data_IF_936244207995
#
_entry.id   IF_936244207995
#
_cell.length_a   1.000
_cell.length_b   1.000
_cell.length_c   1.000
_cell.angle_alpha   90.00
_cell.angle_beta   90.00
_cell.angle_gamma   90.00
#
_symmetry.space_group_name_H-M   'P 1'
#
loop_
_entity.id
_entity.type
_entity.pdbx_description
1 polymer ?
#
# COMPACT_ATOMS: atom_id res chain seq x y z
N UNK A 1 -26.96 -10.48 17.94
CA UNK A 1 -27.02 -9.68 16.91
C UNK A 1 -26.00 -9.50 16.23
N UNK A 2 -25.64 -9.82 14.87
CA UNK A 2 -24.29 -9.76 14.09
C UNK A 2 -24.93 -8.41 14.08
N UNK A 3 -23.22 -7.26 13.87
CA UNK A 3 -23.40 -6.12 13.31
C UNK A 3 -22.58 -6.14 12.28
N UNK A 4 -23.12 -5.66 10.90
CA UNK A 4 -22.49 -5.85 9.81
C UNK A 4 -22.14 -3.96 9.21
N UNK A 5 -20.98 -4.14 8.79
CA UNK A 5 -20.45 -2.85 7.94
C UNK A 5 -20.33 -3.13 6.22
N UNK A 6 -20.40 -1.90 6.03
CA UNK A 6 -20.36 -2.56 4.00
C UNK A 6 -19.12 -1.25 3.76
N UNK A 7 -18.10 -1.83 3.10
CA UNK A 7 -17.52 -0.45 2.11
C UNK A 7 -18.35 0.19 0.86
N UNK A 8 -18.04 1.52 0.86
CA UNK A 8 -18.76 2.35 -0.07
C UNK A 8 -18.84 2.20 -1.43
N UNK A 9 -17.95 1.08 -2.31
CA UNK A 9 -18.11 1.13 -3.83
C UNK A 9 -17.38 1.69 -3.93
N UNK A 10 -16.44 3.09 -4.12
CA UNK A 10 -15.55 3.64 -4.30
C UNK A 10 -14.82 2.74 -5.61
N UNK A 11 -14.84 1.44 -5.35
CA UNK A 11 -14.10 0.43 -6.49
C UNK A 11 -12.78 -0.40 -5.73
N UNK A 12 -12.02 -1.53 -5.92
CA UNK A 12 -11.24 -2.04 -5.24
C UNK A 12 -10.48 -1.42 -4.52
N UNK A 13 -9.50 -0.66 -4.89
CA UNK A 13 -8.63 0.60 -4.17
C UNK A 13 -9.20 1.45 -3.12
N UNK A 14 -9.96 1.84 -3.34
CA UNK A 14 -10.16 2.87 -2.55
C UNK A 14 -11.13 2.29 -1.54
N UNK A 15 -11.99 0.92 -1.70
CA UNK A 15 -12.72 0.04 -1.07
C UNK A 15 -11.66 -0.59 0.00
N UNK A 16 -10.50 -1.15 -0.47
CA UNK A 16 -9.49 -1.73 0.64
C UNK A 16 -9.01 -0.48 1.53
N UNK A 17 -8.81 0.35 1.21
CA UNK A 17 -8.44 1.61 2.05
C UNK A 17 -9.01 1.92 2.86
N UNK A 18 -10.89 1.83 2.78
CA UNK A 18 -11.83 2.08 3.53
C UNK A 18 -11.55 0.90 4.52
N UNK A 19 -11.49 0.01 3.73
CA UNK A 19 -11.51 -1.64 5.10
C UNK A 19 -10.84 -1.52 5.78
N UNK A 20 -9.38 -0.93 5.61
CA UNK A 20 -8.28 -1.13 6.55
C UNK A 20 -8.50 0.20 7.74
N UNK A 21 -9.34 1.55 6.84
CA UNK A 21 -9.24 2.37 7.60
C UNK A 21 -10.25 2.12 9.37
N UNK A 22 -11.68 1.36 8.43
CA UNK A 22 -12.55 0.95 9.15
C UNK A 22 -11.79 0.35 10.17
N UNK A 23 -11.17 -0.73 10.11
CA UNK A 23 -11.02 -1.92 11.18
C UNK A 23 -9.70 -0.93 11.66
N UNK A 24 -9.05 -0.37 11.88
CA UNK A 24 -7.92 0.38 12.52
C UNK A 24 -8.85 1.14 13.50
N UNK A 25 -9.74 1.91 13.06
CA UNK A 25 -10.79 2.41 13.91
C UNK A 25 -11.69 1.20 15.11
N UNK A 26 -11.73 0.95 14.45
CA UNK A 26 -13.02 -0.53 15.19
C UNK A 26 -12.10 -1.25 16.27
N UNK A 27 -10.52 -1.55 15.79
CA UNK A 27 -9.60 -1.84 16.90
C UNK A 27 -9.17 -0.99 18.38
N UNK A 28 -9.20 0.21 17.33
CA UNK A 28 -8.74 1.51 18.57
C UNK A 28 -9.89 1.48 19.44
N UNK A 29 -11.23 1.15 19.08
CA UNK A 29 -12.75 1.08 20.02
C UNK A 29 -12.45 -0.09 20.76
N UNK A 30 -11.51 -1.25 20.63
CA UNK A 30 -11.82 -2.24 21.57
C UNK A 30 -12.55 -3.44 20.75
N UNK A 31 -12.86 -2.86 19.31
CA UNK A 31 -13.42 -4.30 18.71
C UNK A 31 -12.30 -4.57 17.53
N UNK A 32 -12.25 -6.03 17.81
CA UNK A 32 -12.02 -6.95 16.89
C UNK A 32 -11.99 -7.76 16.83
N UNK A 33 -13.33 -8.49 16.81
CA UNK A 33 -13.78 -9.97 16.87
C UNK A 33 -14.97 -9.63 15.68
N UNK A 34 -14.56 -10.65 15.07
CA UNK A 34 -15.45 -10.42 13.45
C UNK A 34 -14.44 -10.91 12.43
N UNK A 35 -15.40 -10.94 11.43
CA UNK A 35 -14.60 -11.34 10.27
C UNK A 35 -15.19 -10.62 8.78
N UNK A 36 -14.12 -10.79 8.26
CA UNK A 36 -14.20 -9.72 6.50
C UNK A 36 -14.29 -10.73 5.55
N UNK A 37 -14.78 -10.50 4.74
CA UNK A 37 -15.45 -11.24 3.32
C UNK A 37 -15.35 -10.20 2.25
N UNK A 38 -15.01 -10.49 1.32
CA UNK A 38 -15.10 -10.03 -0.36
C UNK A 38 -16.32 -10.48 -1.33
N UNK A 39 -16.88 -9.24 -1.10
CA UNK A 39 -18.36 -9.44 -2.30
C UNK A 39 -17.71 -8.45 -3.42
N UNK A 40 -17.66 -8.89 -4.51
CA UNK A 40 -16.77 -8.51 -5.47
C UNK A 40 -15.92 -7.24 -5.68
N UNK A 41 -16.21 -5.66 -5.83
CA UNK A 41 -14.96 -4.85 -5.14
C UNK A 41 -15.37 -4.32 -4.25
N UNK A 42 -16.13 -5.03 -3.30
CA UNK A 42 -16.68 -4.42 -1.69
C UNK A 42 -16.23 -5.34 -0.82
N UNK A 43 -16.43 -4.70 0.55
CA UNK A 43 -16.06 -6.14 1.50
C UNK A 43 -17.35 -5.80 2.44
N UNK A 44 -17.72 -6.66 3.43
CA UNK A 44 -18.34 -6.98 4.07
C UNK A 44 -17.43 -7.24 6.00
N UNK A 45 -17.69 -6.79 6.72
CA UNK A 45 -17.35 -6.26 7.86
C UNK A 45 -18.24 -6.89 8.94
N UNK A 46 -18.38 -8.10 9.76
CA UNK A 46 -19.09 -8.79 10.48
C UNK A 46 -18.89 -8.90 12.09
N UNK A 47 -19.44 -8.18 12.71
CA UNK A 47 -18.80 -7.76 14.14
C UNK A 47 -19.45 -8.81 14.55
N UNK A 48 -18.86 -9.50 15.68
CA UNK A 48 -19.58 -10.51 16.35
C UNK A 48 -19.84 -9.65 17.66
N UNK A 49 -19.62 -8.32 18.26
CA UNK A 49 -20.47 -7.16 19.15
C UNK A 49 -21.13 -6.62 18.55
N UNK A 50 -22.29 -6.74 19.19
CA UNK A 50 -23.82 -6.16 18.71
C UNK A 50 -23.99 -4.34 19.22
N UNK A 51 -23.01 -3.67 19.80
CA UNK A 51 -22.52 -2.63 19.66
C UNK A 51 -21.50 -1.38 19.26
N UNK A 52 -21.63 -0.76 18.09
CA UNK A 52 -20.32 0.31 17.71
C UNK A 52 -20.45 1.12 18.42
N UNK A 53 -19.90 1.48 19.72
CA UNK A 53 -19.40 2.26 20.76
C UNK A 53 -17.77 2.73 20.56
N UNK A 54 -17.68 4.01 19.39
CA UNK A 54 -16.50 4.32 18.58
C UNK A 54 -16.95 5.85 18.98
N UNK A 55 -16.47 6.48 19.45
CA UNK A 55 -16.71 8.30 19.45
C UNK A 55 -15.78 7.98 18.21
N UNK A 56 -16.11 9.91 17.60
CA UNK A 56 -15.62 10.75 16.99
C UNK A 56 -13.65 11.10 17.68
N UNK A 57 -13.96 11.06 18.69
CA UNK A 57 -13.01 11.77 19.29
C UNK A 57 -11.46 10.50 19.30
N UNK A 58 -12.19 9.46 18.94
CA UNK A 58 -11.17 8.15 18.62
C UNK A 58 -10.33 8.68 17.70
N UNK A 59 -10.70 9.09 16.40
CA UNK A 59 -10.26 9.51 15.24
C UNK A 59 -9.51 10.78 15.37
N UNK A 60 -9.96 11.69 16.08
CA UNK A 60 -9.08 12.29 16.43
C UNK A 60 -7.60 11.99 17.04
N UNK A 61 -7.81 11.28 18.24
CA UNK A 61 -6.56 10.75 19.26
C UNK A 61 -6.04 9.75 17.69
N UNK A 62 -6.14 8.80 17.01
CA UNK A 62 -5.66 8.14 16.04
C UNK A 62 -4.55 8.99 15.18
N UNK A 63 -5.13 10.20 14.50
CA UNK A 63 -4.59 11.15 13.99
C UNK A 63 -4.14 12.30 14.33
N UNK A 64 -3.71 12.37 15.70
CA UNK A 64 -3.50 13.56 16.09
C UNK A 64 -1.83 13.94 16.08
N UNK A 65 -1.50 12.75 15.79
CA UNK A 65 0.46 13.03 15.28
C UNK A 65 0.41 13.50 13.70
N UNK A 66 -0.49 12.90 13.28
CA UNK A 66 -0.49 13.43 11.60
C UNK A 66 -1.58 14.66 11.66
N UNK A 67 -2.39 15.00 11.96
CA UNK A 67 -2.85 16.51 11.84
C UNK A 67 -1.89 17.64 12.22
N UNK A 68 -1.14 17.47 13.50
CA UNK A 68 0.15 18.44 14.16
C UNK A 68 1.13 18.35 13.43
N UNK A 69 1.50 17.56 12.29
CA UNK A 69 2.44 17.70 11.20
C UNK A 69 1.78 18.27 10.34
N UNK A 70 0.65 18.40 9.45
CA UNK A 70 -0.16 18.73 8.36
C UNK A 70 -0.12 20.51 8.82
N UNK A 71 -0.56 20.86 9.85
CA UNK A 71 -0.58 22.15 10.59
C UNK A 71 0.73 22.51 10.16
N UNK A 72 1.45 21.84 11.13
CA UNK A 72 2.89 22.43 10.58
C UNK A 72 3.67 22.62 9.29
N UNK A 73 3.10 21.75 8.27
CA UNK A 73 4.04 21.80 6.93
C UNK A 73 3.14 22.76 6.61
N UNK A 74 1.92 22.97 6.61
CA UNK A 74 1.23 24.04 5.86
C UNK A 74 1.29 25.68 6.19
N UNK A 75 1.69 25.93 7.51
CA UNK A 75 2.29 27.15 8.26
C UNK A 75 3.86 27.59 8.14
N UNK A 76 4.84 26.60 7.88
CA UNK A 76 6.10 26.78 7.91
C UNK A 76 6.51 27.40 5.95
N UNK A 77 5.36 26.56 5.07
CA UNK A 77 5.23 27.94 3.88
C UNK A 77 5.18 28.24 3.62
N UNK A 78 4.06 29.10 4.49
CA UNK A 78 3.83 30.52 3.98
C UNK A 78 4.51 31.40 4.52
N UNK A 79 5.24 31.59 5.38
CA UNK A 79 6.68 32.20 6.03
C UNK A 79 7.72 32.13 5.18
N UNK A 80 7.98 30.98 4.33
CA UNK A 80 9.39 31.05 4.02
C UNK A 80 9.10 30.90 2.36
N UNK A 81 8.67 31.76 1.85
CA UNK A 81 8.73 31.68 0.16
C UNK A 81 10.25 31.71 0.15
N UNK A 82 11.32 30.57 0.01
CA UNK A 82 12.54 31.10 -0.95
C UNK A 82 13.14 29.80 -0.11
N UNK A 83 12.94 29.53 1.02
CA UNK A 83 14.04 28.38 1.65
C UNK A 83 13.47 26.97 1.34
N UNK A 84 13.96 25.68 0.33
CA UNK A 84 14.06 24.75 0.89
C UNK A 84 14.66 23.69 2.03
N UNK A 85 14.11 23.85 3.07
CA UNK A 85 14.65 23.34 4.17
C UNK A 85 13.51 22.14 4.51
N UNK A 86 14.49 21.07 4.57
CA UNK A 86 14.01 19.36 4.99
C UNK A 86 12.71 19.95 6.34
N UNK A 87 11.69 19.48 5.95
CA UNK A 87 10.95 19.89 7.05
C UNK A 87 11.12 18.17 7.62
N UNK A 88 11.39 17.98 8.59
CA UNK A 88 11.33 16.70 10.01
C UNK A 88 10.14 16.56 10.22
N UNK A 89 9.27 15.96 9.04
CA UNK A 89 8.23 15.63 8.60
C UNK A 89 8.05 14.16 9.45
N UNK A 90 7.10 14.04 10.49
CA UNK A 90 6.66 12.86 11.11
C UNK A 90 6.46 11.64 9.97
N UNK A 91 7.03 10.44 10.56
CA UNK A 91 7.20 9.39 9.36
C UNK A 91 5.74 8.85 8.81
N UNK A 92 4.34 9.59 9.07
CA UNK A 92 3.60 9.39 8.91
C UNK A 92 2.83 10.19 7.65
N UNK A 93 2.86 11.50 7.79
CA UNK A 93 3.34 12.55 7.16
C UNK A 93 4.53 12.32 5.85
N UNK A 94 5.58 11.45 6.21
CA UNK A 94 6.40 11.64 4.91
C UNK A 94 5.82 9.95 4.67
N UNK A 95 5.45 9.62 5.09
CA UNK A 95 4.84 8.56 4.15
C UNK A 95 3.49 9.01 3.22
N UNK A 96 2.95 9.89 3.30
CA UNK A 96 1.70 10.78 2.55
C UNK A 96 2.60 11.28 1.39
N UNK A 97 3.75 12.21 1.79
CA UNK A 97 4.33 12.49 0.71
C UNK A 97 5.15 11.77 -0.19
N UNK A 98 5.19 10.37 0.47
CA UNK A 98 6.12 9.27 -0.47
C UNK A 98 5.36 8.54 -1.16
N UNK A 99 3.82 8.47 -0.72
CA UNK A 99 2.75 8.15 -1.67
C UNK A 99 2.43 9.33 -2.82
N UNK A 100 2.82 10.63 -2.28
CA UNK A 100 2.35 11.38 -3.69
C UNK A 100 3.33 11.34 -4.74
N UNK A 101 2.93 10.55 -5.82
CA UNK A 101 3.25 10.89 -7.14
C UNK A 101 3.07 12.29 -7.67
N UNK A 102 2.84 12.90 -7.19
CA UNK A 102 2.30 14.42 -7.99
C UNK A 102 2.44 15.63 -6.84
N UNK A 103 3.51 16.33 -6.61
CA UNK A 103 3.66 17.02 -5.32
C UNK A 103 2.94 18.52 -5.32
N UNK A 104 2.81 18.85 -6.40
CA UNK A 104 1.72 20.11 -6.70
C UNK A 104 0.41 19.83 -6.27
N UNK A 105 -0.47 18.71 -5.56
CA UNK A 105 -2.01 18.40 -5.05
C UNK A 105 -1.31 17.90 -3.53
N UNK A 106 -0.32 17.98 -2.94
CA UNK A 106 -0.06 17.74 -1.99
C UNK A 106 -1.07 18.51 -0.64
N UNK A 107 -0.78 19.62 -0.83
CA UNK A 107 -0.60 20.93 0.15
C UNK A 107 -2.79 20.63 0.38
N UNK A 108 -3.55 20.54 -1.01
CA UNK A 108 -4.86 20.36 -1.17
C UNK A 108 -5.11 19.14 -0.61
N UNK A 109 -4.56 18.28 -0.78
CA UNK A 109 -4.86 16.57 -0.29
C UNK A 109 -4.52 17.09 1.67
N UNK A 110 -3.53 17.28 1.75
CA UNK A 110 -3.25 17.81 3.61
C UNK A 110 -4.28 18.52 4.06
N UNK A 111 -4.77 19.89 3.18
CA UNK A 111 -5.69 20.69 3.41
C UNK A 111 -7.25 20.04 3.98
N UNK A 112 -7.18 19.51 2.56
CA UNK A 112 -8.46 18.17 2.79
C UNK A 112 -8.77 17.47 3.91
N UNK A 113 -7.70 17.05 4.35
CA UNK A 113 -7.69 16.05 5.75
C UNK A 113 -8.04 16.57 6.84
N UNK A 114 -7.22 17.87 7.51
CA UNK A 114 -7.95 18.42 8.19
C UNK A 114 -9.20 19.33 8.36
N UNK A 115 -9.99 19.54 6.80
CA UNK A 115 -11.12 20.01 6.83
C UNK A 115 -12.42 18.74 7.01
N UNK A 116 -11.93 17.83 6.27
CA UNK A 116 -12.85 16.30 7.08
C UNK A 116 -12.54 15.68 8.34
N UNK A 117 -11.23 16.06 9.18
CA UNK A 117 -11.76 15.35 10.41
C UNK A 117 -12.55 16.62 11.30
N UNK A 118 -12.13 18.06 10.84
CA UNK A 118 -13.31 18.86 11.20
C UNK A 118 -14.77 18.53 11.43
N UNK A 119 -15.12 17.83 10.19
CA UNK A 119 -16.36 17.34 9.56
C UNK A 119 -17.42 16.57 10.35
N UNK A 120 -18.17 15.49 10.00
CA UNK A 120 -19.02 14.85 10.68
C UNK A 120 -18.17 13.87 10.38
N UNK A 121 -17.54 13.29 11.64
CA UNK A 121 -17.00 11.04 10.83
C UNK A 121 -17.65 10.34 11.75
N UNK A 122 -18.59 9.45 10.95
CA UNK A 122 -18.95 8.28 11.40
C UNK A 122 -19.36 7.12 11.11
N UNK A 123 -18.66 5.96 11.43
CA UNK A 123 -18.59 4.57 10.70
C UNK A 123 -19.93 4.04 10.76
N UNK A 124 -21.04 4.78 11.61
CA UNK A 124 -22.51 4.28 11.15
C UNK A 124 -22.92 4.46 9.86
N UNK A 125 -21.88 5.61 8.85
CA UNK A 125 -22.52 5.40 7.43
C UNK A 125 -22.24 4.38 6.63
N UNK A 126 -21.70 3.11 7.11
CA UNK A 126 -21.13 2.11 6.57
C UNK A 126 -22.46 0.75 6.87
N UNK A 127 -23.31 1.26 7.59
CA UNK A 127 -24.15 0.22 7.84
C UNK A 127 -24.95 0.31 6.83
N UNK A 128 -25.40 1.44 6.28
CA UNK A 128 -25.86 1.32 4.40
C UNK A 128 -25.43 0.63 3.50
N UNK A 129 -25.49 -0.56 2.60
CA UNK A 129 -24.74 -0.95 1.13
C UNK A 129 -24.78 -0.21 0.37
N UNK A 130 -25.86 0.98 0.38
CA UNK A 130 -25.89 1.70 -0.97
C UNK A 130 -25.26 3.19 -0.39
N UNK A 131 -24.48 3.33 0.61
CA UNK A 131 -24.04 4.20 1.18
C UNK A 131 -23.46 5.48 -0.44
N UNK A 132 -22.73 4.88 -1.55
CA UNK A 132 -22.36 5.98 -2.44
C UNK A 132 -23.55 6.22 -3.40
N UNK A 133 -24.98 5.68 -3.53
CA UNK A 133 -25.75 5.75 -3.89
C UNK A 133 -26.82 7.01 -3.27
N UNK A 134 -26.36 7.19 -2.06
CA UNK A 134 -26.84 8.36 -1.49
C UNK A 134 -26.22 10.15 -1.35
N UNK A 135 -24.76 9.78 -1.75
CA UNK A 135 -24.23 11.00 -2.46
C UNK A 135 -23.96 11.15 -3.90
N UNK A 136 -24.38 10.84 -4.96
CA UNK A 136 -24.16 10.49 -6.02
C UNK A 136 -24.57 11.71 -6.37
N UNK A 137 -25.72 12.62 -6.45
CA UNK A 137 -26.60 13.56 -6.27
C UNK A 137 -25.70 15.14 -5.67
N UNK A 138 -25.11 14.96 -4.81
CA UNK A 138 -23.93 15.71 -3.96
C UNK A 138 -22.46 15.80 -4.88
N UNK A 139 -22.19 14.02 -5.89
CA UNK A 139 -20.69 14.63 -5.95
C UNK A 139 -20.17 15.85 -6.81
N UNK A 140 -21.62 16.44 -7.21
CA UNK A 140 -21.20 17.88 -8.30
C UNK A 140 -21.16 19.08 -7.79
N UNK A 141 -21.59 18.99 -5.95
CA UNK A 141 -22.23 20.01 -5.44
C UNK A 141 -20.35 19.96 -3.92
N UNK A 142 -20.44 21.92 -3.56
CA UNK A 142 -19.57 21.93 -2.50
C UNK A 142 -19.83 20.78 -1.02
N UNK A 143 -18.57 21.03 -0.16
CA UNK A 143 -18.37 20.04 0.71
C UNK A 143 -18.14 18.53 0.52
N UNK A 144 -17.50 18.21 -0.15
CA UNK A 144 -16.97 16.74 -0.73
C UNK A 144 -15.63 16.88 -0.84
N UNK A 145 -14.52 16.08 -0.24
CA UNK A 145 -13.19 16.07 -0.55
C UNK A 145 -12.93 15.15 -1.59
N UNK A 146 -11.45 15.28 -2.23
CA UNK A 146 -10.95 14.86 -3.70
C UNK A 146 -10.24 13.51 -3.52
N UNK A 147 -10.87 12.67 -4.09
CA UNK A 147 -10.12 11.67 -4.31
C UNK A 147 -8.77 10.95 -4.80
N UNK A 148 -7.71 11.69 -4.23
CA UNK A 148 -6.34 11.73 -5.15
C UNK A 148 -6.01 10.41 -5.59
N UNK A 149 -5.21 10.26 -7.04
CA UNK A 149 -4.92 9.22 -7.98
C UNK A 149 -4.22 7.98 -6.55
N UNK A 150 -3.06 8.03 -5.56
CA UNK A 150 -2.97 7.06 -4.84
C UNK A 150 -3.83 6.57 -4.06
N UNK A 151 -5.35 7.19 -3.97
CA UNK A 151 -6.50 6.60 -3.47
C UNK A 151 -7.46 5.86 -4.14
N UNK A 152 -7.22 5.58 -5.41
CA UNK A 152 -8.15 5.01 -6.11
C UNK A 152 -7.60 4.28 -7.45
N UNK A 153 -6.49 4.38 -7.92
CA UNK A 153 -5.33 4.27 -8.99
C UNK A 153 -6.08 4.65 -10.47
N UNK A 154 -7.67 5.21 -10.44
CA UNK A 154 -8.12 5.02 -11.88
C UNK A 154 -8.58 6.77 -11.60
N UNK A 155 -9.06 7.36 -10.42
CA UNK A 155 -9.70 8.22 -10.44
C UNK A 155 -8.77 9.07 -10.20
N UNK A 156 -8.35 10.55 -10.98
CA UNK A 156 -7.93 12.04 -10.38
C UNK A 156 -7.75 12.60 -11.24
N UNK A 157 -7.87 12.96 -12.81
CA UNK A 157 -8.37 13.88 -13.52
C UNK A 157 -9.66 13.28 -14.34
N UNK A 158 -10.31 12.22 -14.21
CA UNK A 158 -11.51 11.78 -14.98
C UNK A 158 -12.59 10.93 -14.10
N UNK A 159 -14.08 11.37 -14.04
CA UNK A 159 -14.93 10.37 -14.31
C UNK A 159 -15.54 9.59 -14.83
N UNK A 160 -15.86 8.47 -15.07
CA UNK A 160 -16.59 7.93 -15.97
C UNK A 160 -18.20 8.15 -15.12
N UNK A 161 -19.00 8.46 -15.92
CA UNK A 161 -20.40 8.38 -15.87
C UNK A 161 -21.51 7.61 -17.09
N UNK A 162 -22.72 7.49 -16.82
CA UNK A 162 -23.22 6.50 -17.08
C UNK A 162 -23.05 7.16 -18.70
N UNK A 163 -22.80 8.50 -19.39
CA UNK A 163 -23.02 9.29 -20.10
C UNK A 163 -21.99 9.92 -21.29
N UNK A 164 -20.82 9.39 -20.28
CA UNK A 164 -19.54 9.85 -20.58
C UNK A 164 -18.42 9.84 -20.00
N UNK A 165 -17.46 10.10 -20.55
CA UNK A 165 -15.88 10.76 -19.43
C UNK A 165 -16.03 12.20 -19.07
N UNK A 166 -15.88 12.84 -17.83
CA UNK A 166 -15.95 14.16 -17.96
C UNK A 166 -14.40 14.12 -17.28
N UNK A 167 -14.14 15.32 -17.71
CA UNK A 167 -12.47 15.69 -16.78
C UNK A 167 -13.22 16.73 -15.49
N UNK A 168 -13.40 15.80 -14.43
CA UNK A 168 -14.06 16.21 -13.20
C UNK A 168 -13.20 15.69 -11.95
N UNK A 169 -12.84 15.87 -10.93
CA UNK A 169 -12.13 15.31 -9.74
C UNK A 169 -13.60 14.19 -9.09
N UNK A 170 -12.77 13.13 -8.35
CA UNK A 170 -13.64 11.84 -7.90
C UNK A 170 -14.14 12.60 -6.82
N UNK A 171 -15.11 12.45 -6.11
CA UNK A 171 -15.46 13.32 -4.71
C UNK A 171 -15.75 12.48 -3.93
N UNK A 172 -15.77 12.16 -2.35
CA UNK A 172 -16.40 11.04 -1.49
C UNK A 172 -16.18 12.18 -0.40
N UNK A 173 -17.21 11.56 0.26
CA UNK A 173 -17.73 12.11 2.23
C UNK A 173 -16.32 12.34 2.45
N UNK A 174 -16.51 13.00 3.55
CA UNK A 174 -15.37 13.35 4.41
C UNK A 174 -15.11 11.58 5.05
N UNK A 175 -16.26 11.41 5.69
CA UNK A 175 -16.01 9.76 6.52
C UNK A 175 -15.37 8.89 5.82
N UNK A 176 -15.37 8.91 4.51
CA UNK A 176 -14.84 7.83 3.55
C UNK A 176 -12.96 8.46 3.09
N UNK A 177 -13.33 9.98 3.17
CA UNK A 177 -11.76 10.56 2.66
C UNK A 177 -10.95 10.05 3.61
N UNK A 178 -11.38 10.49 5.06
CA UNK A 178 -10.36 9.82 6.52
C UNK A 178 -10.34 8.55 6.43
N UNK A 179 -11.10 7.69 6.11
CA UNK A 179 -11.06 6.19 6.40
C UNK A 179 -10.23 5.62 5.36
N UNK A 180 -10.27 5.85 4.15
CA UNK A 180 -9.24 6.00 2.98
C UNK A 180 -7.95 6.50 3.28
N UNK A 181 -7.55 7.43 3.95
CA UNK A 181 -6.46 8.29 4.55
C UNK A 181 -5.79 7.18 5.44
N UNK A 182 -6.54 6.77 6.63
CA UNK A 182 -5.77 5.92 7.80
C UNK A 182 -5.79 4.28 6.45
N UNK A 183 -6.42 3.74 5.84
CA UNK A 183 -5.96 2.64 5.24
C UNK A 183 -4.70 2.99 4.46
N UNK A 184 -4.33 4.15 4.10
CA UNK A 184 -2.99 4.43 3.19
C UNK A 184 -1.80 4.67 3.92
N UNK A 185 -2.23 4.76 5.45
CA UNK A 185 -1.17 5.41 6.45
C UNK A 185 -1.34 4.35 7.25
N UNK A 186 -2.35 2.83 7.19
CA UNK A 186 -2.06 2.19 8.28
C UNK A 186 -2.23 0.53 7.60
N UNK A 187 -2.89 0.72 6.41
CA UNK A 187 -2.92 -0.57 5.51
C UNK A 187 -2.31 -0.57 4.19
N UNK A 188 -1.44 0.24 4.27
CA UNK A 188 -0.78 -0.26 2.66
C UNK A 188 0.88 0.36 2.90
N UNK A 189 1.76 -0.63 2.35
CA UNK A 189 3.09 -0.62 2.07
C UNK A 189 3.30 0.28 0.97
N UNK A 190 4.27 0.98 1.06
CA UNK A 190 4.42 1.62 -0.07
C UNK A 190 6.10 1.76 -0.62
N UNK A 191 6.60 1.64 -1.93
CA UNK A 191 7.90 0.96 -2.52
C UNK A 191 7.68 2.61 -3.67
N UNK A 192 8.69 3.04 -3.11
CA UNK A 192 9.09 4.84 -4.49
C UNK A 192 10.63 4.44 -5.34
N UNK A 193 10.36 4.39 -6.02
CA UNK A 193 11.85 4.18 -6.63
C UNK A 193 11.85 5.77 -7.55
N UNK A 194 13.08 6.42 -7.27
CA UNK A 194 13.26 7.21 -8.23
C UNK A 194 14.39 6.81 -9.07
N UNK A 195 14.53 7.52 -10.69
CA UNK A 195 15.30 6.99 -11.51
C UNK A 195 15.64 8.23 -12.35
N UNK A 196 16.38 9.28 -12.73
CA UNK A 196 16.29 10.29 -12.65
C UNK A 196 15.40 11.15 -13.33
N UNK A 197 14.82 11.52 -14.66
CA UNK A 197 13.34 12.46 -14.30
C UNK A 197 12.47 10.96 -14.18
N UNK A 198 12.09 10.08 -14.05
CA UNK A 198 10.68 9.43 -13.85
C UNK A 198 10.79 8.62 -12.28
N UNK A 199 9.49 8.91 -11.87
CA UNK A 199 9.13 8.58 -10.09
C UNK A 199 8.18 7.35 -10.55
N UNK A 200 8.31 6.27 -10.11
CA UNK A 200 6.98 5.26 -9.54
C UNK A 200 7.15 4.77 -7.75
N UNK A 201 5.71 4.64 -7.85
CA UNK A 201 5.14 4.45 -6.49
C UNK A 201 3.86 3.32 -6.71
N UNK A 202 4.99 1.91 -5.96
CA UNK A 202 4.29 1.18 -5.64
C UNK A 202 3.19 1.06 -4.43
N UNK A 203 1.60 0.46 -4.77
CA UNK A 203 1.08 0.41 -3.52
C UNK A 203 0.88 -1.03 -3.11
N UNK A 204 0.94 -1.87 -1.77
CA UNK A 204 0.64 -3.15 -1.72
C UNK A 204 0.16 -3.38 -0.24
N UNK A 205 -1.24 -3.40 -0.23
CA UNK A 205 -2.38 -4.02 0.71
C UNK A 205 -2.99 -5.14 0.69
N UNK A 206 -3.57 -5.67 2.14
CA UNK A 206 -4.10 -6.80 1.92
C UNK A 206 -5.82 -7.11 2.23
N UNK A 207 -5.96 -7.79 1.52
CA UNK A 207 -7.53 -7.69 1.27
C UNK A 207 -8.19 -9.12 1.66
N UNK A 208 -9.46 -9.65 2.16
CA UNK A 208 -9.87 -10.85 2.17
C UNK A 208 -10.43 -11.29 0.60
N UNK A 209 -9.83 -12.91 0.43
CA UNK A 209 -10.69 -13.55 -0.75
C UNK A 209 -11.55 -14.23 -0.22
N UNK A 210 -12.09 -14.88 0.76
CA UNK A 210 -12.95 -15.14 1.63
C UNK A 210 -12.90 -15.11 3.19
N UNK A 211 -13.61 -15.29 4.15
CA UNK A 211 -13.94 -15.30 5.44
C UNK A 211 -12.52 -15.15 6.21
N UNK A 212 -11.91 -13.94 6.63
CA UNK A 212 -11.01 -13.76 7.15
C UNK A 212 -11.39 -12.96 8.53
N UNK A 213 -10.16 -13.45 9.60
CA UNK A 213 -10.69 -13.16 10.89
C UNK A 213 -10.14 -11.42 10.75
N UNK A 214 -10.50 -10.67 11.54
CA UNK A 214 -10.30 -9.45 11.19
C UNK A 214 -9.02 -9.35 12.55
N UNK A 215 -8.53 -9.90 12.92
CA UNK A 215 -7.24 -9.91 13.71
C UNK A 215 -6.00 -10.16 12.69
N UNK A 216 -6.51 -11.56 11.97
CA UNK A 216 -5.47 -11.54 10.87
C UNK A 216 -5.18 -10.07 9.65
N UNK A 217 -6.45 -9.42 9.55
CA UNK A 217 -5.83 -8.04 8.83
C UNK A 217 -5.41 -7.46 9.75
N UNK A 218 -5.73 -6.97 11.10
CA UNK A 218 -5.17 -6.08 11.90
C UNK A 218 -3.48 -6.31 12.14
N UNK A 219 -3.32 -7.69 12.08
CA UNK A 219 -1.92 -7.93 12.05
C UNK A 219 -1.15 -7.49 11.14
N UNK A 220 -1.76 -7.88 10.02
CA UNK A 220 -1.12 -7.72 8.48
C UNK A 220 -0.86 -5.96 8.30
N UNK A 221 -1.76 -5.26 8.77
CA UNK A 221 -1.74 -3.68 8.74
C UNK A 221 -0.49 -3.19 9.60
N UNK A 222 0.28 -3.89 10.39
CA UNK A 222 1.75 -3.54 11.03
C UNK A 222 2.70 -3.66 10.15
N UNK A 223 2.43 -4.78 8.85
CA UNK A 223 3.75 -5.02 7.89
C UNK A 223 2.72 -3.61 6.87
N UNK A 224 2.01 -3.42 6.84
CA UNK A 224 1.44 -2.05 5.58
C UNK A 224 1.32 -0.70 6.09
N UNK A 225 2.18 -0.73 7.52
CA UNK A 225 2.45 0.95 8.10
C UNK A 225 3.87 1.23 7.76
N UNK A 226 4.46 0.19 7.05
CA UNK A 226 5.85 0.45 6.41
C UNK A 226 6.16 1.60 4.90
N UNK A 227 6.95 2.22 4.73
CA UNK A 227 7.37 2.67 3.31
C UNK A 227 8.83 2.29 2.78
N UNK A 228 9.20 2.36 2.04
CA UNK A 228 10.72 2.12 1.45
C UNK A 228 11.09 3.41 -0.19
N UNK A 229 12.00 3.63 0.04
CA UNK A 229 12.24 4.12 -0.94
C UNK A 229 13.97 4.07 -1.33
N UNK A 230 13.83 3.54 -3.14
CA UNK A 230 15.01 3.43 -3.70
C UNK A 230 15.73 4.68 -4.69
N UNK A 231 16.60 5.33 -4.33
CA UNK A 231 16.88 6.11 -5.10
C UNK A 231 18.38 5.12 -6.04
N UNK A 232 17.58 5.98 -7.61
CA UNK A 232 18.45 5.21 -8.69
C UNK A 232 18.05 3.71 -8.80
N UNK A 233 17.02 3.51 -8.41
CA UNK A 233 16.94 2.13 -8.82
C UNK A 233 16.32 0.97 -9.60
N UNK A 234 16.64 0.45 -10.28
CA UNK A 234 15.64 -0.56 -10.88
C UNK A 234 14.28 -0.77 -10.91
N UNK A 235 13.37 -0.32 -12.03
CA UNK A 235 12.04 -0.51 -12.10
C UNK A 235 11.37 -1.51 -11.36
N UNK A 236 10.30 -1.87 -10.58
CA UNK A 236 9.63 -2.44 -10.37
C UNK A 236 8.98 -3.30 -11.26
N UNK A 237 8.88 -4.66 -11.62
CA UNK A 237 7.39 -5.61 -11.92
C UNK A 237 5.80 -5.20 -11.05
N UNK A 238 5.06 -4.74 -11.43
CA UNK A 238 3.85 -4.57 -10.27
C UNK A 238 3.80 -6.21 -9.70
N UNK A 239 3.86 -7.19 -10.37
CA UNK A 239 3.35 -8.17 -9.33
C UNK A 239 4.58 -8.51 -8.62
N UNK A 240 5.85 -7.99 -8.54
CA UNK A 240 6.88 -8.38 -7.63
C UNK A 240 6.64 -7.19 -6.69
N UNK A 241 6.05 -5.92 -6.64
CA UNK A 241 5.89 -5.22 -5.72
C UNK A 241 5.75 -6.04 -4.47
N UNK A 242 4.65 -6.84 -3.99
CA UNK A 242 4.14 -7.38 -2.92
C UNK A 242 5.38 -8.00 -2.27
N UNK A 243 6.24 -9.03 -3.01
CA UNK A 243 7.28 -9.35 -2.54
C UNK A 243 8.10 -8.75 -1.70
N UNK A 244 8.61 -7.41 -2.70
CA UNK A 244 9.59 -6.20 -1.79
C UNK A 244 8.96 -5.75 -0.05
N UNK A 245 7.62 -4.98 -0.56
CA UNK A 245 6.80 -4.76 0.59
C UNK A 245 6.97 -6.13 1.71
N UNK A 246 6.66 -7.21 1.35
CA UNK A 246 6.63 -8.25 2.56
C UNK A 246 7.89 -8.30 2.97
N UNK A 247 8.95 -8.41 2.13
CA UNK A 247 10.50 -8.24 2.17
C UNK A 247 11.04 -7.09 3.26
N UNK A 248 10.41 -5.79 3.37
CA UNK A 248 10.91 -4.99 4.00
C UNK A 248 10.50 -5.27 5.26
N UNK A 249 9.20 -5.43 5.66
CA UNK A 249 8.61 -5.56 7.00
C UNK A 249 9.21 -6.54 8.27
N UNK A 250 8.58 -6.58 8.92
CA UNK A 250 8.48 -7.78 9.96
C UNK A 250 7.88 -8.93 9.46
N UNK A 251 8.62 -10.12 9.37
CA UNK A 251 7.65 -11.36 8.72
C UNK A 251 6.83 -11.48 9.98
N UNK A 252 5.52 -11.73 10.12
CA UNK A 252 4.20 -11.90 10.91
C UNK A 252 4.00 -13.27 10.42
N UNK A 253 4.42 -14.49 11.19
CA UNK A 253 4.08 -15.41 10.82
C UNK A 253 2.92 -15.83 11.55
N UNK A 254 2.28 -15.37 12.19
CA UNK A 254 1.10 -15.87 12.70
C UNK A 254 -0.22 -15.74 12.12
N UNK A 255 -0.56 -15.24 11.08
CA UNK A 255 -1.60 -15.68 10.13
C UNK A 255 -2.34 -17.07 10.39
N UNK A 256 -3.58 -17.31 10.67
CA UNK A 256 -3.70 -18.91 10.56
C UNK A 256 -4.32 -19.02 9.19
N UNK A 257 -4.69 -18.46 8.66
CA UNK A 257 -5.42 -18.93 6.87
C UNK A 257 -4.76 -18.33 6.01
N UNK A 258 -3.58 -18.12 5.64
CA UNK A 258 -2.69 -17.46 4.97
C UNK A 258 -3.49 -17.35 3.27
N UNK A 259 -4.09 -18.31 3.57
CA UNK A 259 -4.73 -18.87 1.72
C UNK A 259 -6.02 -18.39 2.09
N UNK A 260 -6.69 -17.55 2.26
CA UNK A 260 -8.05 -17.10 2.52
C UNK A 260 -7.75 -14.97 2.18
N UNK A 261 -6.15 -14.68 2.41
CA UNK A 261 -5.73 -13.24 1.73
C UNK A 261 -5.33 -13.30 0.65
N UNK A 262 -5.62 -12.19 0.05
CA UNK A 262 -4.97 -11.69 -1.22
C UNK A 262 -4.00 -10.32 -1.01
N UNK A 263 -3.29 -10.51 -1.92
CA UNK A 263 -2.47 -8.70 -2.24
C UNK A 263 -2.78 -8.42 -3.06
N UNK A 264 -3.52 -7.03 -2.62
CA UNK A 264 -4.03 -6.16 -3.71
C UNK A 264 -2.67 -4.93 -3.91
N UNK A 265 -2.19 -5.00 -5.52
CA UNK A 265 -1.16 -3.97 -6.09
C UNK A 265 -1.17 -3.10 -7.08
N UNK A 266 -1.20 -2.16 -6.85
CA UNK A 266 -1.30 -1.17 -7.73
C UNK A 266 0.39 0.05 -8.34
N UNK A 267 0.11 0.74 -9.34
CA UNK A 267 1.09 1.87 -9.47
C UNK A 267 1.08 2.68 -10.19
N UNK A 268 1.74 4.13 -9.75
CA UNK A 268 1.49 5.10 -10.48
C UNK A 268 3.33 5.48 -11.00
N UNK A 269 3.02 6.61 -11.62
CA UNK A 269 4.21 6.57 -12.16
C UNK A 269 4.04 7.87 -12.77
N UNK A 270 5.49 9.17 -12.83
CA UNK A 270 5.69 10.12 -13.44
C UNK A 270 6.70 10.02 -14.46
N UNK A 271 6.35 10.41 -15.53
CA UNK A 271 7.81 10.64 -16.02
C UNK A 271 7.51 12.06 -17.19
N UNK A 272 8.73 12.95 -17.46
CA UNK A 272 8.44 13.88 -17.90
C UNK A 272 7.21 14.62 -18.07
N UNK A 273 6.53 14.59 -16.73
CA UNK A 273 5.60 15.89 -16.27
C UNK A 273 3.97 14.84 -16.85
N UNK A 274 3.97 14.05 -17.20
CA UNK A 274 3.08 12.68 -17.43
C UNK A 274 2.74 12.11 -16.40
N UNK A 275 1.54 11.93 -15.85
CA UNK A 275 1.64 11.07 -14.98
C UNK A 275 0.60 10.08 -15.32
N UNK A 276 0.92 8.51 -14.89
CA UNK A 276 -0.04 7.32 -15.82
C UNK A 276 0.17 6.37 -14.25
N UNK A 277 -1.59 5.46 -14.52
CA UNK A 277 -1.25 4.44 -13.55
C UNK A 277 -0.81 3.34 -14.45
N UNK A 278 -0.09 2.43 -14.16
CA UNK A 278 0.82 1.44 -14.76
C UNK A 278 -0.12 0.17 -14.64
N UNK A 279 -1.67 -0.02 -13.87
CA UNK A 279 -1.94 -1.07 -13.28
C UNK A 279 -2.31 -1.30 -12.12
N UNK A 280 -3.38 -2.62 -11.87
CA UNK A 280 -3.73 -2.91 -10.95
C UNK A 280 -4.07 -4.38 -11.18
N UNK A 281 -3.29 -5.22 -9.82
CA UNK A 281 -2.95 -6.72 -9.37
C UNK A 281 -3.55 -7.29 -8.29
N UNK A 282 -4.45 -8.11 -8.22
CA UNK A 282 -4.54 -8.78 -7.31
C UNK A 282 -3.74 -10.51 -7.65
N UNK A 283 -3.15 -10.89 -6.06
CA UNK A 283 -2.26 -12.05 -5.95
C UNK A 283 -2.37 -12.33 -4.79
N UNK A 284 -2.54 -14.17 -4.85
CA UNK A 284 -2.80 -14.37 -3.47
C UNK A 284 -1.71 -14.36 -2.50
N UNK A 285 -1.91 -14.25 -1.26
CA UNK A 285 -0.44 -13.57 -0.69
C UNK A 285 0.19 -15.28 -0.09
N UNK A 286 -0.33 -16.53 0.13
CA UNK A 286 0.83 -17.28 0.63
C UNK A 286 1.86 -17.55 0.26
N UNK A 287 1.63 -17.70 -1.15
CA UNK A 287 3.16 -17.78 -1.92
C UNK A 287 4.09 -17.38 -1.58
N UNK A 288 3.87 -15.98 -1.91
CA UNK A 288 4.97 -14.89 -1.38
C UNK A 288 5.98 -14.96 0.21
N UNK A 289 4.17 -15.10 0.81
CA UNK A 289 4.69 -15.00 2.40
C UNK A 289 5.59 -16.21 2.97
N UNK A 290 4.79 -17.39 2.32
CA UNK A 290 5.78 -18.85 3.04
C UNK A 290 7.30 -18.41 2.23
N UNK A 291 7.51 -18.11 1.21
CA UNK A 291 8.98 -17.77 0.50
C UNK A 291 9.69 -16.70 1.63
N UNK A 292 9.30 -15.40 1.93
CA UNK A 292 9.40 -14.40 2.39
C UNK A 292 10.39 -14.89 3.81
N UNK A 293 9.00 -15.69 4.71
CA UNK A 293 9.10 -16.46 5.84
C UNK A 293 10.54 -17.49 6.07
N UNK A 294 10.69 -18.19 5.09
CA UNK A 294 11.73 -19.03 4.89
C UNK A 294 12.95 -18.54 4.70
N UNK A 295 13.02 -17.65 3.40
CA UNK A 295 13.87 -17.15 2.95
C UNK A 295 14.52 -16.09 4.09
N UNK A 296 13.65 -15.63 5.00
CA UNK A 296 14.58 -14.52 5.90
C UNK A 296 14.76 -15.30 7.08
N UNK A 297 14.95 -16.94 7.42
CA UNK A 297 15.05 -17.81 8.48
C UNK A 297 16.28 -18.05 7.95
N UNK A 298 16.38 -18.53 6.91
CA UNK A 298 18.17 -18.81 6.24
C UNK A 298 18.95 -17.64 6.15
N UNK A 299 18.18 -16.25 5.21
CA UNK A 299 18.88 -15.50 5.27
C UNK A 299 18.63 -14.13 5.71
N UNK A 300 19.11 -14.05 6.99
CA UNK A 300 18.93 -13.14 7.66
C UNK A 300 19.39 -11.56 6.72
N UNK A 301 20.22 -11.58 6.22
CA UNK A 301 20.14 -10.78 5.37
C UNK A 301 19.45 -10.52 3.57
N UNK A 302 18.59 -11.13 3.76
CA UNK A 302 17.07 -10.58 2.77
C UNK A 302 17.31 -9.37 2.16
N UNK A 303 16.18 -8.93 3.03
CA UNK A 303 16.28 -7.27 2.79
C UNK A 303 17.00 -6.27 2.06
N UNK A 304 18.39 -6.53 2.77
CA UNK A 304 19.90 -5.88 1.97
C UNK A 304 19.96 -6.17 0.93
N UNK A 305 19.81 -7.99 0.53
CA UNK A 305 20.09 -8.42 -0.89
C UNK A 305 19.17 -8.30 -2.03
N UNK A 306 18.26 -7.67 -1.35
CA UNK A 306 17.04 -7.32 -2.50
C UNK A 306 17.06 -5.84 -2.32
N UNK A 307 17.40 -5.14 -1.79
CA UNK A 307 17.78 -3.41 -1.93
C UNK A 307 18.99 -3.22 -2.76
N UNK A 308 20.20 -4.00 -2.00
CA UNK A 308 21.43 -3.73 -2.69
C UNK A 308 21.71 -4.66 -3.95
N UNK A 309 21.10 -5.67 -4.13
CA UNK A 309 21.12 -6.87 -4.91
C UNK A 309 20.46 -6.95 -6.46
N UNK A 310 19.35 -6.48 -6.05
CA UNK A 310 18.02 -6.70 -7.21
C UNK A 310 17.82 -5.25 -7.59
N UNK A 311 17.45 -4.49 -6.16
CA UNK A 311 16.87 -3.19 -6.83
C UNK A 311 17.60 -1.98 -7.08
N UNK A 312 18.88 -1.85 -6.59
CA UNK A 312 20.08 -1.41 -7.19
C UNK A 312 20.71 -1.31 -8.32
N UNK A 313 20.64 -2.13 -8.73
CA UNK A 313 21.40 -2.81 -10.14
C UNK A 313 20.33 -3.38 -11.23
N UNK A 314 20.46 -2.77 -12.75
CA UNK A 314 20.34 -2.92 -14.14
C UNK A 314 19.75 -4.37 -14.10
N UNK A 315 18.98 -5.06 -14.64
CA UNK A 315 18.44 -6.47 -14.59
C UNK A 315 18.00 -7.27 -13.62
N UNK A 316 18.27 -6.41 -12.28
CA UNK A 316 17.26 -7.12 -10.83
C UNK A 316 15.69 -7.26 -10.99
N UNK A 317 15.19 -6.29 -12.24
CA UNK A 317 13.84 -5.98 -12.35
C UNK A 317 13.18 -7.35 -13.40
N UNK A 318 14.10 -8.12 -13.81
CA UNK A 318 13.62 -9.53 -14.57
C UNK A 318 14.02 -10.54 -13.44
N UNK A 319 15.28 -10.39 -12.24
CA UNK A 319 15.08 -11.76 -11.48
C UNK A 319 14.24 -11.38 -10.46
N UNK A 320 13.69 -10.64 -10.47
CA UNK A 320 12.30 -9.99 -9.38
C UNK A 320 11.20 -10.45 -9.99
N UNK A 321 11.17 -10.33 -11.49
CA UNK A 321 9.51 -10.52 -12.52
C UNK A 321 9.72 -12.46 -12.22
N UNK A 322 10.88 -12.67 -12.89
CA UNK A 322 11.19 -13.94 -12.81
C UNK A 322 11.03 -15.07 -11.43
N UNK A 323 11.14 -14.84 -10.67
CA UNK A 323 11.07 -14.95 -8.91
C UNK A 323 9.57 -14.52 -8.45
N UNK A 324 9.10 -14.09 -8.87
CA UNK A 324 7.69 -13.26 -8.47
C UNK A 324 6.29 -14.37 -9.11
N UNK A 325 6.81 -14.44 -10.81
CA UNK A 325 5.80 -15.44 -11.65
C UNK A 325 6.34 -16.92 -11.03
N UNK A 326 7.43 -17.51 -10.61
CA UNK A 326 7.77 -18.76 -9.96
C UNK A 326 6.93 -19.33 -8.66
N UNK A 327 6.88 -18.30 -7.85
CA UNK A 327 6.48 -18.10 -6.70
C UNK A 327 4.81 -18.46 -7.11
N UNK A 328 4.29 -17.33 -7.73
CA UNK A 328 2.66 -17.09 -7.89
C UNK A 328 2.11 -18.39 -9.03
N UNK A 329 3.21 -18.96 -10.02
CA UNK A 329 2.34 -19.43 -11.05
C UNK A 329 3.28 -20.92 -11.12
N UNK A 330 3.96 -21.26 -10.36
CA UNK A 330 4.54 -22.12 -10.98
C UNK A 330 5.73 -21.74 -11.42
N UNK A 331 7.03 -22.69 -12.07
CA UNK A 331 7.55 -22.42 -13.17
C UNK A 331 8.94 -23.19 -13.03
N UNK A 332 10.02 -22.76 -14.06
CA UNK A 332 11.15 -23.69 -13.85
C UNK A 332 12.09 -22.98 -12.51
N UNK A 333 12.43 -23.66 -11.53
CA UNK A 333 13.43 -22.68 -10.82
C UNK A 333 14.67 -22.63 -11.43
N UNK A 334 15.40 -23.36 -12.19
CA UNK A 334 16.80 -23.10 -12.72
C UNK A 334 16.72 -22.11 -13.73
N UNK A 335 15.45 -21.54 -14.17
CA UNK A 335 15.71 -20.47 -15.17
C UNK A 335 15.56 -19.23 -14.04
N UNK A 336 15.02 -19.08 -13.02
CA UNK A 336 15.36 -18.12 -11.80
C UNK A 336 16.63 -18.08 -11.00
N UNK A 337 17.05 -19.12 -11.12
CA UNK A 337 18.76 -19.80 -10.74
C UNK A 337 19.86 -19.24 -11.67
N UNK A 338 19.37 -19.33 -12.86
CA UNK A 338 20.18 -19.21 -14.04
C UNK A 338 20.59 -17.13 -13.82
N UNK A 339 19.43 -17.28 -14.19
CA UNK A 339 19.39 -15.18 -13.98
C UNK A 339 19.70 -14.70 -12.45
N UNK A 340 19.58 -14.97 -11.87
CA UNK A 340 20.16 -14.61 -10.46
C UNK A 340 21.73 -14.73 -10.40
N UNK A 341 22.23 -15.85 -11.10
CA UNK A 341 23.34 -16.24 -11.06
C UNK A 341 24.27 -15.18 -11.92
N UNK A 342 23.18 -15.10 -13.13
CA UNK A 342 24.16 -14.21 -14.09
C UNK A 342 24.27 -12.90 -13.52
N UNK A 343 23.10 -12.18 -13.20
CA UNK A 343 22.60 -10.98 -12.45
C UNK A 343 24.05 -10.60 -11.53
N UNK A 344 24.42 -11.40 -10.41
CA UNK A 344 25.45 -11.88 -9.52
C UNK A 344 26.62 -11.17 -10.23
N UNK A 345 26.79 -12.43 -10.89
CA UNK A 345 28.14 -12.23 -11.47
C UNK A 345 28.37 -10.56 -12.78
N UNK A 346 27.64 -10.09 -12.92
CA UNK A 346 27.90 -8.79 -13.54
C UNK A 346 28.21 -8.01 -12.39
N UNK A 347 27.37 -7.90 -11.12
CA UNK A 347 27.54 -6.87 -10.24
C UNK A 347 28.65 -7.12 -9.51
N UNK A 348 29.27 -8.39 -9.26
CA UNK A 348 30.72 -9.06 -9.02
C UNK A 348 31.89 -8.45 -10.01
N UNK A 349 31.66 -8.60 -11.66
CA UNK A 349 32.36 -7.60 -12.25
C UNK A 349 32.96 -6.33 -11.84
N UNK A 350 31.95 -5.41 -10.87
CA UNK A 350 32.12 -4.19 -10.43
C UNK A 350 32.72 -4.01 -9.09
N UNK A 351 32.64 -5.33 -8.12
CA UNK A 351 33.08 -5.60 -6.91
C UNK A 351 34.02 -4.57 -6.41
N UNK A 352 34.73 -3.94 -7.30
CA UNK A 352 36.13 -3.09 -6.80
C UNK A 352 35.66 -1.76 -6.72
N UNK A 353 34.20 -1.20 -7.29
CA UNK A 353 33.57 -0.11 -6.94
C UNK A 353 32.49 -0.43 -5.88
N UNK A 354 32.06 -1.59 -5.53
CA UNK A 354 31.65 -2.17 -4.77
C UNK A 354 31.48 -3.00 -3.66
N UNK A 355 32.00 -3.35 -2.72
CA UNK A 355 32.76 -4.54 -1.79
C UNK A 355 31.86 -5.10 -0.72
N UNK A 356 31.07 -4.34 -0.61
CA UNK A 356 30.17 -4.45 0.34
C UNK A 356 28.97 -5.26 -0.49
N UNK A 357 28.75 -4.94 -1.27
CA UNK A 357 27.69 -5.78 -2.50
C UNK A 357 28.47 -7.14 -3.07
N UNK A 358 29.71 -6.71 -3.22
CA UNK A 358 29.87 -8.63 -3.82
C UNK A 358 30.28 -9.31 -2.65
N UNK A 359 30.62 -9.21 -1.28
CA UNK A 359 30.38 -10.04 -0.15
C UNK A 359 28.65 -10.67 0.09
N UNK A 360 27.67 -9.57 0.24
CA UNK A 360 26.37 -10.32 -0.02
C UNK A 360 26.42 -10.77 -1.16
N UNK A 361 26.27 -10.57 -2.51
CA UNK A 361 26.02 -11.84 -3.38
C UNK A 361 26.39 -12.92 -3.33
N UNK A 362 27.96 -13.03 -2.88
CA UNK A 362 28.35 -14.51 -2.34
C UNK A 362 27.80 -15.93 -1.93
N UNK A 363 27.00 -14.95 -0.70
CA UNK A 363 26.83 -15.52 0.44
C UNK A 363 24.66 -16.10 0.31
N UNK A 364 24.37 -15.49 -0.91
CA UNK A 364 22.75 -15.74 -0.56
C UNK A 364 22.45 -16.24 -1.12
N UNK A 365 22.92 -16.25 -2.53
CA UNK A 365 22.37 -16.53 -3.84
C UNK A 365 21.81 -17.85 -3.83
N UNK A 366 22.65 -19.15 -3.30
CA UNK A 366 21.89 -20.56 -3.42
C UNK A 366 21.14 -20.57 -2.93
N UNK A 367 21.30 -20.24 -1.14
CA UNK A 367 19.84 -20.21 -0.40
C UNK A 367 18.82 -19.51 -0.82
N UNK A 368 18.59 -18.72 -1.85
CA UNK A 368 17.11 -18.25 -1.92
C UNK A 368 16.65 -19.15 -3.24
N UNK A 369 17.29 -20.25 -4.05
CA UNK A 369 17.05 -21.28 -4.99
C UNK A 369 16.43 -22.51 -3.74
N UNK A 370 16.91 -22.71 -2.94
CA UNK A 370 16.86 -23.54 -2.12
C UNK A 370 15.67 -23.32 -1.68
N UNK A 371 15.53 -22.06 -1.24
CA UNK A 371 13.88 -21.83 -0.81
C UNK A 371 12.28 -21.55 -1.65
N UNK A 372 13.27 -21.51 -2.93
CA UNK A 372 12.54 -21.91 -4.19
C UNK A 372 11.87 -23.09 -3.97
N UNK A 373 12.69 -23.75 -3.92
CA UNK A 373 12.51 -25.46 -4.10
C UNK A 373 11.61 -25.55 -3.11
N UNK A 374 11.53 -25.66 -1.65
CA UNK A 374 10.81 -26.05 -0.79
C UNK A 374 9.59 -25.52 -0.81
N UNK A 375 9.26 -24.20 -1.57
CA UNK A 375 7.67 -24.09 -1.74
C UNK A 375 6.96 -24.44 -2.61
N UNK A 376 7.73 -25.15 -3.74
CA UNK A 376 7.04 -25.60 -4.74
C UNK A 376 6.92 -26.96 -4.69
N UNK A 377 7.88 -27.71 -3.85
CA UNK A 377 8.24 -29.28 -3.28
C UNK A 377 6.52 -29.47 -2.64
#
# INVERSE_FOLDING_TARGET
MVYTLYTPGHGLVADSLVLHGILRILAWCGINKGKVSRFGERFVIELEDSKLNCDKDIIYEILEEVLISVEEYLNVREERRGHREIINVSDRLSKINYANINKPVLRNWLSQILDSVEGFISLQVYKDPNHKDRFEKSRKGGGLATLYLPLSAIYGKYVQEKKGVSESPYKVCDTCFITINMGLLFGTHIVRVDKKEKSSVYYTTFIAREDVDINDLLLLQRMGEGYHHVENGAEIPLISAPLIAISQGETIASVEDPYKIQVLTWSLQLSNNFQRSLGLSVIDYEPIYRFVAEIKLRVPTWPRFLNECLLRFEGGEAVLASLTETLLFGGDIYVVSRMLSSHIMDILKKENEYPEVGKLCKIDADEIVRSLQEIQG
#
